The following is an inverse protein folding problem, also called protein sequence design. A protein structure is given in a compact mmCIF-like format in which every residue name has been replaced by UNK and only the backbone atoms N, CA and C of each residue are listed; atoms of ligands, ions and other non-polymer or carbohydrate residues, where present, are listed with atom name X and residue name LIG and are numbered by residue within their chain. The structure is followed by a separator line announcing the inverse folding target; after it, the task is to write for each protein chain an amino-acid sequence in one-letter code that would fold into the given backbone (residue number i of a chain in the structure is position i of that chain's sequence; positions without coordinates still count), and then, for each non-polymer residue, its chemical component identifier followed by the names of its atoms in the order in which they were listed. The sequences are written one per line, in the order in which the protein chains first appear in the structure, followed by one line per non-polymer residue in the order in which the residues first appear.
data_IF_842652893012
#
_entry.id   IF_842652893012
#
_cell.length_a   1.000
_cell.length_b   1.000
_cell.length_c   1.000
_cell.angle_alpha   90.00
_cell.angle_beta   90.00
_cell.angle_gamma   90.00
#
_symmetry.space_group_name_H-M   'P 1'
#
loop_
_entity.id
_entity.type
_entity.pdbx_description
1 polymer ?
#
# COMPACT_ATOMS: atom_id res chain seq x y z
N UNK A 1 2.66 2.28 64.27
CA UNK A 1 4.05 1.05 64.33
C UNK A 1 4.10 0.21 64.88
N UNK A 2 3.71 -0.88 64.48
CA UNK A 2 3.46 -2.69 64.26
C UNK A 2 4.17 -2.98 63.15
N UNK A 3 5.13 -4.42 63.39
CA UNK A 3 5.12 -5.30 62.80
C UNK A 3 4.16 -6.41 61.79
N UNK A 4 4.80 -5.79 60.36
CA UNK A 4 4.83 -7.21 58.87
C UNK A 4 5.91 -8.09 59.01
N UNK A 5 5.94 -9.48 59.71
CA UNK A 5 7.05 -10.80 58.93
C UNK A 5 7.38 -10.63 57.80
N UNK A 6 9.17 -10.94 57.99
CA UNK A 6 9.84 -11.66 56.70
C UNK A 6 9.28 -12.72 56.22
N UNK A 7 9.57 -13.63 55.28
CA UNK A 7 9.44 -14.60 54.89
C UNK A 7 10.44 -14.64 54.14
N UNK A 8 11.26 -15.76 54.59
CA UNK A 8 12.58 -16.64 54.04
C UNK A 8 12.27 -17.64 53.87
N UNK A 9 12.16 -18.22 52.39
CA UNK A 9 12.25 -19.64 52.31
C UNK A 9 13.69 -20.19 51.40
N UNK A 10 14.41 -20.34 52.01
CA UNK A 10 15.59 -21.33 51.44
C UNK A 10 15.53 -22.23 51.20
N UNK A 11 16.29 -23.11 50.11
CA UNK A 11 16.59 -24.36 50.10
C UNK A 11 15.91 -25.30 49.00
N UNK A 12 16.09 -25.56 47.89
CA UNK A 12 17.14 -26.54 47.24
C UNK A 12 16.60 -27.66 46.78
N UNK A 13 17.47 -27.92 45.41
CA UNK A 13 17.85 -29.17 45.05
C UNK A 13 18.34 -29.16 44.08
N UNK A 14 19.53 -29.65 43.36
CA UNK A 14 20.21 -30.23 41.82
C UNK A 14 19.24 -31.32 41.48
N UNK A 15 19.12 -31.67 40.59
CA UNK A 15 18.78 -33.34 40.05
C UNK A 15 19.65 -32.95 38.37
N UNK A 16 20.61 -33.88 38.21
CA UNK A 16 21.37 -33.95 37.02
C UNK A 16 21.01 -35.30 36.64
N UNK A 17 20.03 -35.01 35.57
CA UNK A 17 19.22 -36.44 34.54
C UNK A 17 20.58 -36.34 33.37
N UNK A 18 21.11 -37.32 32.81
CA UNK A 18 21.36 -37.74 32.02
C UNK A 18 20.58 -38.51 30.90
N UNK A 19 19.88 -38.36 29.81
CA UNK A 19 19.06 -38.91 29.06
C UNK A 19 19.41 -39.05 27.53
N UNK A 20 20.18 -40.01 27.55
CA UNK A 20 20.34 -40.90 26.06
C UNK A 20 20.17 -40.12 25.00
N UNK A 21 21.08 -40.28 23.52
CA UNK A 21 21.06 -39.91 22.42
C UNK A 21 19.76 -40.53 22.13
N UNK A 22 18.36 -40.16 21.24
CA UNK A 22 18.03 -40.65 20.36
C UNK A 22 18.21 -40.07 18.67
N UNK A 23 18.74 -41.28 18.06
CA UNK A 23 18.94 -40.47 16.84
C UNK A 23 17.91 -40.99 15.90
N UNK A 24 17.24 -40.04 15.59
CA UNK A 24 16.13 -39.51 14.81
C UNK A 24 16.86 -39.59 13.33
N UNK A 25 16.73 -40.74 12.38
CA UNK A 25 16.85 -40.80 11.25
C UNK A 25 16.57 -39.54 10.41
N UNK A 26 17.03 -38.71 9.82
CA UNK A 26 16.98 -37.73 9.20
C UNK A 26 16.76 -38.55 7.61
N UNK A 27 15.25 -38.34 7.66
CA UNK A 27 15.09 -38.98 6.17
C UNK A 27 15.44 -37.36 5.54
N UNK A 28 15.99 -37.38 4.14
CA UNK A 28 16.39 -35.90 3.29
C UNK A 28 14.87 -35.50 3.17
N UNK A 29 14.18 -34.39 3.84
CA UNK A 29 12.44 -34.05 3.00
C UNK A 29 13.44 -33.32 2.05
N UNK A 30 13.06 -34.07 0.94
CA UNK A 30 13.06 -33.40 -0.55
C UNK A 30 11.99 -32.17 -0.55
N UNK A 31 12.58 -30.64 -0.90
CA UNK A 31 11.89 -29.57 -0.49
C UNK A 31 10.86 -29.90 -1.52
N UNK A 32 9.44 -29.96 -1.06
CA UNK A 32 8.55 -30.15 -1.36
C UNK A 32 8.19 -29.07 -2.79
N UNK A 33 7.87 -29.49 -3.68
CA UNK A 33 7.86 -29.27 -5.52
C UNK A 33 6.90 -27.35 -4.87
N UNK A 34 7.92 -26.40 -5.09
CA UNK A 34 7.81 -25.21 -5.80
C UNK A 34 6.54 -24.91 -6.80
N UNK A 35 5.48 -24.80 -6.02
CA UNK A 35 3.78 -25.13 -7.04
C UNK A 35 4.56 -23.77 -8.31
N UNK A 36 5.23 -24.25 -9.13
CA UNK A 36 5.35 -23.57 -10.25
C UNK A 36 3.82 -22.42 -10.58
N UNK A 37 4.49 -21.48 -9.94
CA UNK A 37 2.88 -20.39 -10.09
C UNK A 37 2.99 -20.89 -12.16
N UNK A 38 1.32 -20.85 -12.45
CA UNK A 38 1.06 -20.58 -13.60
C UNK A 38 1.82 -19.44 -14.06
N UNK A 39 2.27 -20.11 -15.40
CA UNK A 39 3.27 -19.03 -16.28
C UNK A 39 2.90 -17.17 -16.66
N UNK A 40 1.55 -17.80 -16.58
CA UNK A 40 0.80 -16.33 -16.96
C UNK A 40 0.33 -15.17 -15.59
N UNK A 41 0.91 -16.13 -14.33
CA UNK A 41 0.65 -15.47 -12.97
C UNK A 41 1.02 -13.80 -12.92
N UNK A 42 0.19 -12.92 -12.75
CA UNK A 42 1.16 -11.38 -12.95
C UNK A 42 2.11 -11.71 -11.52
N UNK A 43 3.67 -11.42 -12.36
CA UNK A 43 4.93 -11.37 -11.44
C UNK A 43 4.46 -9.64 -11.02
N UNK A 44 5.18 -9.37 -9.50
CA UNK A 44 5.54 -8.29 -8.60
C UNK A 44 6.92 -8.71 -8.12
N UNK A 45 7.58 -8.04 -8.60
CA UNK A 45 8.77 -7.77 -8.14
C UNK A 45 8.83 -6.99 -6.87
N UNK A 46 9.48 -7.41 -5.69
CA UNK A 46 9.51 -5.98 -4.66
C UNK A 46 10.92 -6.12 -3.59
N UNK A 47 11.36 -4.86 -3.16
CA UNK A 47 12.57 -4.98 -2.47
C UNK A 47 12.15 -3.53 -1.59
N UNK A 48 12.80 -3.47 -0.21
CA UNK A 48 12.65 -2.18 0.57
C UNK A 48 13.69 -1.50 0.54
N UNK A 49 14.12 -0.85 0.64
CA UNK A 49 15.18 0.44 0.97
C UNK A 49 14.96 1.51 1.97
N UNK A 50 15.28 1.62 2.98
CA UNK A 50 14.85 2.08 4.63
C UNK A 50 13.66 1.91 4.82
N UNK A 51 12.41 2.95 5.06
CA UNK A 51 11.29 2.50 5.11
C UNK A 51 10.61 2.42 3.44
N UNK A 52 11.11 2.79 2.59
CA UNK A 52 10.47 2.51 1.10
C UNK A 52 9.93 1.16 0.44
N UNK A 53 9.14 0.84 0.62
CA UNK A 53 9.09 -0.40 -0.68
C UNK A 53 8.82 -0.30 -2.05
N UNK A 54 9.98 -0.71 -3.14
CA UNK A 54 9.30 -0.65 -3.96
C UNK A 54 8.98 -1.52 -4.50
N UNK A 55 8.26 -1.47 -5.58
CA UNK A 55 7.83 -3.10 -6.41
C UNK A 55 7.54 -2.91 -7.86
N UNK A 56 7.77 -3.45 -8.79
CA UNK A 56 7.97 -3.59 -10.23
C UNK A 56 6.70 -4.45 -10.49
N UNK A 57 5.99 -4.36 -11.38
CA UNK A 57 5.20 -5.39 -12.28
C UNK A 57 4.80 -4.99 -13.41
N UNK A 58 4.73 -5.81 -14.63
CA UNK A 58 4.94 -5.63 -15.77
C UNK A 58 3.24 -5.60 -16.33
N UNK A 59 2.62 -4.81 -16.85
CA UNK A 59 1.14 -4.77 -17.05
C UNK A 59 0.86 -5.53 -18.18
N UNK A 60 0.06 -6.64 -18.10
CA UNK A 60 -0.17 -6.69 -19.61
C UNK A 60 -1.57 -6.49 -19.80
N UNK A 61 -2.27 -5.60 -20.62
CA UNK A 61 -4.07 -5.04 -20.93
C UNK A 61 -4.67 -6.21 -20.47
N UNK A 62 -4.29 -7.87 -20.91
CA UNK A 62 -5.03 -9.01 -20.62
C UNK A 62 -5.77 -9.31 -19.52
N UNK A 63 -5.15 -9.00 -18.44
CA UNK A 63 -4.76 -9.27 -17.38
C UNK A 63 -5.57 -8.51 -16.27
N UNK A 64 -5.61 -8.98 -15.15
CA UNK A 64 -6.29 -8.02 -13.86
C UNK A 64 -5.04 -8.40 -13.28
N UNK A 65 -5.45 -7.10 -11.85
CA UNK A 65 -4.29 -7.60 -10.75
C UNK A 65 -4.85 -6.92 -9.61
N UNK A 66 -4.43 -7.60 -8.31
CA UNK A 66 -4.86 -6.92 -7.23
C UNK A 66 -3.37 -7.31 -6.28
N UNK A 67 -2.55 -6.50 -6.24
CA UNK A 67 -1.27 -6.09 -5.97
C UNK A 67 -0.93 -5.57 -4.83
N UNK A 68 -0.55 -6.35 -3.85
CA UNK A 68 -0.05 -6.39 -2.45
C UNK A 68 1.62 -5.51 -2.34
N UNK A 69 1.05 -4.37 -1.92
CA UNK A 69 2.41 -3.32 -2.30
C UNK A 69 3.31 -2.82 -0.88
N UNK A 70 3.22 -4.11 -0.08
CA UNK A 70 3.79 -3.71 1.29
C UNK A 70 2.88 -2.45 2.24
N UNK A 71 3.03 -3.00 3.51
CA UNK A 71 2.45 -2.22 4.77
C UNK A 71 1.16 -2.39 4.90
N UNK A 72 0.82 -3.56 3.82
CA UNK A 72 -0.80 -3.96 3.75
C UNK A 72 -1.59 -3.32 2.94
N UNK A 73 -0.96 -2.18 2.03
CA UNK A 73 -1.71 -1.56 1.07
C UNK A 73 -1.59 -2.92 -0.20
N UNK A 74 -2.73 -2.16 -0.88
CA UNK A 74 -3.31 -3.00 -2.12
C UNK A 74 -3.54 -1.90 -3.12
N UNK A 75 -3.34 -2.66 -4.39
CA UNK A 75 -3.75 -1.78 -5.49
C UNK A 75 -4.62 -2.64 -6.65
N UNK A 76 -5.74 -2.65 -7.13
CA UNK A 76 -6.39 -3.88 -8.21
C UNK A 76 -6.57 -2.86 -9.19
N UNK A 77 -6.16 -3.31 -10.01
CA UNK A 77 -5.89 -3.28 -11.79
C UNK A 77 -6.75 -3.56 -12.40
N UNK A 78 -8.16 -3.81 -13.49
CA UNK A 78 -8.70 -4.69 -14.22
C UNK A 78 -7.73 -4.30 -15.23
N UNK A 79 -8.21 -5.65 -16.37
CA UNK A 79 -7.96 -5.50 -17.44
C UNK A 79 -8.21 -4.90 -17.96
N UNK A 80 -7.41 -3.97 -19.22
CA UNK A 80 -8.01 -2.95 -20.29
C UNK A 80 -7.75 -1.75 -19.44
N UNK A 81 -7.55 -1.45 -18.39
CA UNK A 81 -7.84 -0.11 -17.46
C UNK A 81 -7.25 1.15 -17.84
N UNK A 82 -6.34 0.60 -18.31
CA UNK A 82 -4.73 1.58 -18.53
C UNK A 82 -5.33 2.24 -20.16
N UNK A 83 -5.32 3.45 -20.27
CA UNK A 83 -4.77 4.42 -21.50
C UNK A 83 -3.17 4.14 -22.68
N UNK A 84 -3.05 4.28 -23.63
CA UNK A 84 -2.15 4.31 -24.00
C UNK A 84 -1.29 5.62 -23.71
N UNK A 85 -0.53 5.68 -23.03
CA UNK A 85 0.32 6.68 -22.67
C UNK A 85 0.81 7.87 -23.95
N UNK A 86 1.10 7.52 -25.60
CA UNK A 86 2.00 7.88 -26.21
C UNK A 86 0.43 8.37 -27.09
N UNK A 87 -0.51 7.85 -27.11
CA UNK A 87 -1.58 8.74 -27.91
C UNK A 87 -2.55 9.04 -26.82
N UNK A 88 -2.58 9.44 -25.58
CA UNK A 88 -3.46 9.78 -24.82
C UNK A 88 -3.28 10.99 -23.92
N UNK A 89 -2.49 11.49 -24.20
CA UNK A 89 -1.90 12.38 -22.91
C UNK A 89 -1.67 12.00 -21.65
N UNK A 90 -1.61 13.09 -20.86
CA UNK A 90 -1.75 13.29 -19.30
C UNK A 90 -2.16 14.49 -18.70
N UNK A 91 -3.07 14.18 -17.49
CA UNK A 91 -3.59 15.67 -17.08
C UNK A 91 -5.29 15.99 -16.48
N UNK A 92 -5.28 16.22 -15.54
CA UNK A 92 -6.50 16.89 -15.29
C UNK A 92 -7.77 17.10 -16.44
N UNK A 93 -7.59 17.50 -17.38
CA UNK A 93 -8.89 17.98 -18.67
C UNK A 93 -8.62 16.70 -19.15
N UNK A 94 -7.90 15.45 -19.38
CA UNK A 94 -7.72 14.51 -19.85
C UNK A 94 -8.66 13.15 -19.34
N UNK A 95 -8.16 13.39 -17.95
CA UNK A 95 -9.09 12.06 -16.80
C UNK A 95 -10.00 11.35 -17.45
N UNK A 96 -11.19 12.56 -17.67
CA UNK A 96 -12.43 11.57 -18.22
C UNK A 96 -12.92 11.83 -19.63
N UNK A 97 -11.83 12.36 -20.15
CA UNK A 97 -11.77 12.25 -21.74
C UNK A 97 -12.24 10.51 -22.18
N UNK A 98 -12.40 10.51 -23.54
CA UNK A 98 -11.89 9.16 -23.97
C UNK A 98 -10.72 9.25 -24.29
N UNK A 99 -10.05 7.93 -24.36
CA UNK A 99 -8.98 7.19 -24.63
C UNK A 99 -8.69 5.89 -25.57
N UNK A 100 -7.43 5.99 -26.14
CA UNK A 100 -6.60 4.85 -26.59
C UNK A 100 -6.57 3.68 -26.07
N UNK A 101 -6.98 2.36 -25.60
CA UNK A 101 -6.79 1.85 -24.35
C UNK A 101 -5.23 1.39 -24.96
N UNK A 102 -4.37 1.42 -23.62
CA UNK A 102 -2.76 0.45 -24.00
C UNK A 102 -3.30 -1.13 -24.55
N UNK A 103 -2.82 -1.55 -25.66
CA UNK A 103 -2.75 -2.80 -25.95
C UNK A 103 -1.03 -3.35 -26.14
N UNK A 104 0.00 -2.87 -25.18
CA UNK A 104 1.10 -3.69 -25.50
C UNK A 104 1.62 -3.27 -23.86
N UNK A 105 2.28 -4.50 -23.43
CA UNK A 105 2.39 -4.70 -22.08
C UNK A 105 3.27 -3.30 -21.76
N UNK A 106 3.07 -2.79 -20.40
CA UNK A 106 3.99 -1.77 -19.62
C UNK A 106 4.62 -2.36 -18.28
N UNK A 107 5.88 -1.70 -18.32
CA UNK A 107 6.52 -1.71 -16.84
C UNK A 107 5.78 -0.33 -15.89
N UNK A 108 5.30 -0.92 -14.37
CA UNK A 108 4.99 0.50 -13.99
C UNK A 108 6.38 -0.08 -12.69
N UNK A 109 6.37 1.02 -11.94
CA UNK A 109 7.19 1.18 -10.50
C UNK A 109 6.11 1.77 -9.46
N UNK A 110 6.22 1.48 -8.55
CA UNK A 110 5.43 1.62 -7.58
C UNK A 110 6.20 1.53 -6.06
N UNK A 111 6.12 2.75 -5.36
CA UNK A 111 6.86 3.12 -4.18
C UNK A 111 5.85 3.37 -3.21
N UNK A 112 6.03 2.52 -2.45
CA UNK A 112 5.06 2.76 -0.72
C UNK A 112 6.05 2.93 0.14
N UNK A 113 5.52 3.88 0.92
CA UNK A 113 6.05 4.12 2.44
C UNK A 113 5.30 4.96 3.69
N UNK A 114 5.89 5.10 4.40
CA UNK A 114 5.17 5.92 5.67
C UNK A 114 5.74 7.19 5.73
N UNK A 115 4.66 8.27 5.48
CA UNK A 115 5.33 9.58 6.12
C UNK A 115 5.87 9.62 7.65
N UNK A 116 6.17 11.11 7.76
CA UNK A 116 6.28 11.54 9.64
C UNK A 116 5.40 11.01 10.13
N UNK A 117 4.19 11.18 9.93
CA UNK A 117 3.01 10.95 10.66
C UNK A 117 2.19 9.35 10.85
N UNK A 118 3.48 8.98 9.87
CA UNK A 118 2.81 7.23 10.23
C UNK A 118 1.56 7.05 8.99
N UNK A 119 1.09 7.70 8.31
CA UNK A 119 0.23 7.99 7.27
C UNK A 119 0.65 7.22 5.67
N UNK A 120 -0.31 6.22 4.93
CA UNK A 120 0.90 5.59 4.09
C UNK A 120 0.77 6.49 2.73
N UNK A 121 1.66 6.41 1.91
CA UNK A 121 1.68 7.19 0.64
C UNK A 121 2.45 6.54 -0.45
N UNK A 122 1.67 6.28 -1.69
CA UNK A 122 2.35 5.66 -2.86
C UNK A 122 2.89 6.48 -4.16
N UNK A 123 3.65 6.25 -4.53
CA UNK A 123 3.80 6.93 -5.97
C UNK A 123 3.99 5.77 -6.91
N UNK A 124 3.61 6.17 -8.26
CA UNK A 124 3.61 4.92 -9.15
C UNK A 124 4.28 5.63 -10.79
N UNK A 125 5.25 5.13 -11.01
CA UNK A 125 5.59 5.67 -12.63
C UNK A 125 5.52 4.72 -13.29
N UNK A 126 5.35 4.85 -14.77
CA UNK A 126 5.03 6.37 -14.99
C UNK A 126 3.50 6.77 -15.21
N UNK A 127 3.31 8.07 -15.06
CA UNK A 127 2.07 8.73 -14.93
C UNK A 127 1.28 8.58 -16.07
N UNK A 128 -0.09 7.77 -15.60
CA UNK A 128 -1.08 7.06 -16.63
C UNK A 128 -2.13 7.32 -16.42
N UNK A 129 -2.92 7.89 -17.39
CA UNK A 129 -4.27 7.83 -17.18
C UNK A 129 -5.64 6.54 -17.28
N UNK A 130 -6.39 6.30 -16.96
CA UNK A 130 -7.56 5.26 -16.94
C UNK A 130 -8.52 5.04 -18.09
N UNK A 131 -8.41 4.21 -18.47
CA UNK A 131 -9.71 4.21 -19.65
C UNK A 131 -11.17 4.74 -18.78
N UNK A 132 -11.85 5.50 -18.74
CA UNK A 132 -13.03 6.45 -18.63
C UNK A 132 -13.81 4.82 -18.20
N UNK A 133 -14.67 4.58 -16.72
CA UNK A 133 -15.57 3.75 -16.48
C UNK A 133 -14.61 2.80 -16.00
N UNK A 134 -13.41 2.56 -16.08
CA UNK A 134 -13.00 1.45 -15.46
C UNK A 134 -12.47 1.92 -14.07
N UNK A 135 -12.54 0.83 -12.79
CA UNK A 135 -12.73 0.38 -11.71
C UNK A 135 -11.22 0.20 -11.24
N UNK A 136 -10.22 1.12 -11.18
CA UNK A 136 -9.18 0.79 -10.53
C UNK A 136 -9.07 1.41 -9.16
N UNK A 137 -8.98 0.81 -8.02
CA UNK A 137 -9.07 0.85 -6.57
C UNK A 137 -7.22 1.06 -6.16
N UNK A 138 -7.32 2.04 -5.24
CA UNK A 138 -6.21 1.85 -4.27
C UNK A 138 -6.84 1.60 -2.94
N UNK A 139 -6.01 1.05 -2.29
CA UNK A 139 -6.43 0.65 -0.74
C UNK A 139 -5.06 0.97 0.04
N UNK A 140 -5.25 1.49 0.86
CA UNK A 140 -4.25 1.80 1.94
C UNK A 140 -4.48 0.90 3.49
N UNK A 141 -3.90 0.24 4.00
CA UNK A 141 -3.79 0.07 5.44
C UNK A 141 -3.69 1.01 6.78
N UNK A 142 -4.12 1.39 7.03
CA UNK A 142 -4.59 2.52 8.07
C UNK A 142 -5.03 2.35 9.10
N UNK A 143 -4.89 1.87 10.28
CA UNK A 143 -6.39 1.35 10.85
C UNK A 143 -6.54 2.89 11.90
N UNK A 144 -6.14 3.73 12.28
CA UNK A 144 -6.16 5.28 13.09
C UNK A 144 -6.97 5.96 11.95
N UNK A 145 -6.79 6.02 10.33
CA UNK A 145 -7.60 6.66 9.58
C UNK A 145 -8.94 5.90 9.44
N UNK A 146 -8.92 5.02 9.11
CA UNK A 146 -9.97 3.88 9.00
C UNK A 146 -11.25 4.00 9.80
N UNK A 147 -11.04 4.00 11.20
CA UNK A 147 -11.60 4.17 12.75
C UNK A 147 -11.94 5.67 12.61
N UNK A 148 -11.23 6.66 12.27
CA UNK A 148 -11.54 8.14 12.34
C UNK A 148 -12.62 8.14 11.63
N UNK A 149 -12.70 7.96 10.24
CA UNK A 149 -13.43 8.03 9.23
C UNK A 149 -13.76 9.38 8.28
N UNK A 150 -12.80 10.37 8.86
CA UNK A 150 -12.33 11.67 8.50
C UNK A 150 -11.12 11.69 7.61
N UNK A 151 -10.37 10.78 7.01
CA UNK A 151 -9.45 10.35 6.11
C UNK A 151 -10.15 10.10 5.25
N UNK A 152 -8.74 11.23 3.89
CA UNK A 152 -8.87 10.99 2.64
C UNK A 152 -7.80 10.86 2.15
N UNK A 153 -7.98 9.95 1.14
CA UNK A 153 -6.73 9.68 -0.06
C UNK A 153 -7.08 10.89 -1.06
N UNK A 154 -5.39 11.75 -0.75
CA UNK A 154 -5.61 13.08 -1.74
C UNK A 154 -4.53 12.75 -2.86
N UNK A 155 -4.52 12.69 -3.85
CA UNK A 155 -4.07 13.02 -4.98
C UNK A 155 -2.60 14.35 -5.02
N UNK A 156 -1.47 13.80 -5.26
CA UNK A 156 -0.16 14.71 -5.22
C UNK A 156 0.70 14.64 -6.04
N UNK A 157 0.49 15.67 -7.06
CA UNK A 157 1.18 15.75 -8.54
C UNK A 157 2.52 15.76 -7.84
N UNK A 158 3.55 14.93 -9.23
CA UNK A 158 4.62 15.06 -9.02
C UNK A 158 5.21 16.18 -9.15
N UNK A 159 6.05 16.78 -8.56
CA UNK A 159 6.77 17.94 -8.21
C UNK A 159 6.14 19.40 -7.94
N UNK A 160 4.99 18.68 -7.11
CA UNK A 160 3.92 19.82 -6.74
C UNK A 160 4.36 20.17 -5.05
N UNK A 161 3.68 21.01 -4.41
CA UNK A 161 4.25 20.78 -2.98
C UNK A 161 2.68 21.02 -2.90
N UNK A 162 1.20 20.94 -3.08
CA UNK A 162 0.01 20.84 -2.62
C UNK A 162 -0.48 19.46 -3.20
N UNK A 163 -1.17 18.84 -2.49
CA UNK A 163 -2.01 17.80 -2.52
C UNK A 163 -3.81 18.52 -2.97
N UNK A 164 -4.46 17.33 -3.76
CA UNK A 164 -5.42 18.10 -3.88
C UNK A 164 -6.75 16.78 -3.28
N UNK A 165 -7.68 16.91 -3.03
CA UNK A 165 -8.89 15.98 -2.84
C UNK A 165 -9.85 16.12 -4.22
N UNK A 166 -9.21 15.35 -4.97
CA UNK A 166 -10.19 14.77 -6.28
C UNK A 166 -11.69 14.59 -5.95
N UNK A 167 -12.22 14.04 -4.68
CA UNK A 167 -13.29 13.16 -4.31
C UNK A 167 -13.94 14.40 -3.77
N UNK A 168 -13.56 16.36 -3.75
CA UNK A 168 -14.95 17.00 -3.89
C UNK A 168 -15.57 17.74 -4.94
N UNK A 169 -14.50 17.14 -5.90
CA UNK A 169 -15.40 17.54 -7.42
C UNK A 169 -15.81 16.28 -8.04
N UNK A 170 -15.78 15.31 -7.89
CA UNK A 170 -16.23 14.12 -8.24
C UNK A 170 -16.28 12.53 -7.50
N UNK A 171 -17.87 12.79 -6.75
CA UNK A 171 -18.23 11.91 -6.00
C UNK A 171 -17.78 10.40 -6.53
N UNK A 172 -17.38 10.04 -7.63
CA UNK A 172 -16.69 8.94 -7.82
C UNK A 172 -15.20 8.45 -7.48
N UNK A 173 -14.69 9.42 -7.37
CA UNK A 173 -13.19 9.61 -6.24
C UNK A 173 -13.30 9.97 -4.67
N UNK A 174 -14.78 10.02 -3.98
CA UNK A 174 -14.62 10.17 -2.85
C UNK A 174 -13.79 9.17 -1.85
N UNK A 175 -13.24 9.25 -1.32
CA UNK A 175 -12.33 7.94 0.09
C UNK A 175 -13.61 7.17 0.79
N UNK A 176 -13.67 6.01 0.50
CA UNK A 176 -14.02 5.57 2.24
C UNK A 176 -13.02 4.69 2.88
N UNK A 177 -13.63 4.07 4.32
CA UNK A 177 -13.12 3.54 4.54
C UNK A 177 -13.66 2.22 5.36
N UNK A 178 -13.16 1.39 6.06
CA UNK A 178 -13.91 0.17 6.23
C UNK A 178 -12.64 0.00 7.69
N UNK A 179 -13.35 0.54 8.91
CA UNK A 179 -12.80 0.31 10.59
C UNK A 179 -12.60 -1.45 10.90
N UNK A 180 -13.34 -2.39 9.93
CA UNK A 180 -13.11 -4.05 10.90
C UNK A 180 -11.90 -4.31 9.88
N UNK A 181 -11.38 -3.82 8.71
CA UNK A 181 -9.90 -4.34 8.02
C UNK A 181 -8.76 -3.34 7.72
N UNK A 182 -9.35 -1.76 8.89
CA UNK A 182 -8.09 -1.20 8.30
C UNK A 182 -7.63 -0.29 7.58
N UNK A 183 -8.74 -0.42 6.20
CA UNK A 183 -8.51 0.26 5.06
C UNK A 183 -9.00 1.32 4.83
N UNK A 184 -8.67 2.48 4.38
CA UNK A 184 -9.02 3.48 3.88
C UNK A 184 -8.71 3.21 1.88
N UNK A 185 -9.45 3.56 1.28
CA UNK A 185 -9.97 3.15 0.13
C UNK A 185 -10.50 4.08 -1.10
N UNK A 186 -9.88 4.39 -2.09
CA UNK A 186 -11.00 5.19 -3.55
C UNK A 186 -10.55 4.56 -4.81
N UNK A 187 -11.64 4.80 -5.18
CA UNK A 187 -11.05 4.76 -6.93
C UNK A 187 -9.90 6.18 -7.99
N UNK A 188 -9.44 5.37 -8.53
CA UNK A 188 -8.49 6.52 -9.22
C UNK A 188 -8.97 6.62 -10.60
N UNK A 189 -8.73 7.44 -11.27
CA UNK A 189 -8.68 7.90 -12.89
C UNK A 189 -7.28 7.74 -12.84
N UNK A 190 -6.03 7.55 -12.02
CA UNK A 190 -4.66 8.01 -12.82
C UNK A 190 -3.71 7.40 -12.22
N UNK A 191 -2.68 7.31 -12.96
CA UNK A 191 -1.51 6.78 -11.97
C UNK A 191 -0.66 7.96 -11.83
N UNK A 192 0.03 8.38 -10.40
CA UNK A 192 0.88 9.37 -9.81
C UNK A 192 1.24 9.01 -8.41
N UNK A 193 1.23 10.02 -7.65
CA UNK A 193 1.37 10.19 -6.28
C UNK A 193 0.13 10.24 -5.53
N UNK A 194 -0.42 9.63 -4.49
CA UNK A 194 -1.42 9.73 -2.94
C UNK A 194 -0.18 9.64 -1.86
N UNK A 195 -1.51 9.99 -1.38
CA UNK A 195 -1.40 10.26 0.41
C UNK A 195 -2.65 10.40 1.22
N UNK A 196 -2.47 9.44 2.01
CA UNK A 196 -3.52 9.50 3.16
C UNK A 196 -3.63 10.95 4.02
N UNK A 197 -4.36 11.72 3.76
CA UNK A 197 -4.47 12.68 5.02
C UNK A 197 -5.66 12.96 6.04
N UNK A 198 -6.03 13.17 6.94
CA UNK A 198 -7.14 13.56 7.89
C UNK A 198 -7.60 14.78 6.68
N UNK A 199 -9.42 14.83 6.54
CA UNK A 199 -9.79 15.97 5.90
C UNK A 199 -10.11 16.82 6.74
N UNK A 200 -9.60 18.26 6.82
CA UNK A 200 -9.96 19.20 7.67
C UNK A 200 -11.09 19.78 7.01
N UNK A 201 -11.92 19.92 6.09
CA UNK A 201 -12.58 20.50 5.49
C UNK A 201 -13.79 21.03 6.54
N UNK A 202 -13.70 21.15 7.53
CA UNK A 202 -14.66 22.11 8.22
C UNK A 202 -13.72 22.86 9.22
N UNK A 203 -12.16 23.05 8.96
CA UNK A 203 -10.86 23.28 9.96
C UNK A 203 -10.39 24.17 8.79
N UNK A 204 -10.21 25.44 9.04
CA UNK A 204 -9.19 26.49 7.97
C UNK A 204 -7.74 25.81 7.70
N UNK A 205 -7.41 25.77 6.22
CA UNK A 205 -5.92 25.59 5.99
C UNK A 205 -4.79 26.10 6.56
N UNK A 206 -4.41 24.75 7.29
CA UNK A 206 -2.77 25.05 8.24
C UNK A 206 -2.12 24.95 7.07
N UNK A 207 -1.27 26.27 6.50
CA UNK A 207 -0.49 26.14 5.90
C UNK A 207 0.99 25.29 6.48
N UNK A 208 1.46 24.28 5.96
CA UNK A 208 2.49 23.62 6.44
C UNK A 208 3.82 24.51 5.57
N UNK A 209 3.76 25.62 6.17
CA UNK A 209 5.60 26.54 5.32
C UNK A 209 6.45 25.87 6.53
N UNK A 210 6.90 24.38 6.49
CA UNK A 210 7.38 24.06 8.22
C UNK A 210 8.49 22.83 7.29
N UNK A 211 9.59 23.07 6.36
CA UNK A 211 10.11 22.45 5.75
C UNK A 211 11.33 23.75 5.13
N UNK A 212 12.11 24.49 5.88
CA UNK A 212 13.44 25.12 5.72
C UNK A 212 14.78 24.12 5.93
N UNK A 213 15.14 23.61 5.05
CA UNK A 213 16.85 23.79 5.60
C UNK A 213 17.29 24.68 5.88
N UNK A 214 17.84 24.18 7.60
CA UNK A 214 19.41 25.05 7.86
C UNK A 214 20.27 23.74 7.61
#
# INVERSE_FOLDING_TARGET
MTRMPKIRTLVSLNVAALSLLAACSDAPTVPTSSRLAPADAPSLASYTIADTTVSTFDYNPLLSYDLSLGGGDRLSVPAGSVCDPNLSGYGPSLWDAPCVPQLLPLQFTVRTWRDGTGRPRMVVTPDVRFVPGSNVVLRFKDDVAAAGGKSVIVWCPTGALTCVNEGLQDASMITKSNPNNGFVYRRLKHFSGYNVVVDRSGEEPISDTGFGFE
#
